data_IF_917545563973
#
_entry.id   IF_917545563973
#
_cell.length_a   1.000
_cell.length_b   1.000
_cell.length_c   1.000
_cell.angle_alpha   90.00
_cell.angle_beta   90.00
_cell.angle_gamma   90.00
#
_symmetry.space_group_name_H-M   'P 1'
#
loop_
_entity.id
_entity.type
_entity.pdbx_description
1 polymer ?
#
# COMPACT_ATOMS: atom_id res chain seq x y z
N UNK A 1 -9.27 1.13 8.37
CA UNK A 1 -8.13 2.05 8.65
C UNK A 1 -7.76 1.35 9.58
N UNK A 2 -7.85 1.22 10.92
CA UNK A 2 -6.37 1.26 12.39
C UNK A 2 -6.06 -0.54 11.59
N UNK A 3 -6.75 -1.27 11.19
CA UNK A 3 -6.02 -2.04 10.91
C UNK A 3 -5.17 -2.43 9.82
N UNK A 4 -4.96 -1.03 8.58
CA UNK A 4 -3.75 -0.90 7.86
C UNK A 4 -2.43 -0.09 9.23
N UNK A 5 -3.00 0.53 9.45
CA UNK A 5 -2.05 1.67 10.51
C UNK A 5 -1.19 0.27 11.78
N UNK A 6 -1.94 -0.58 11.80
CA UNK A 6 -1.06 -2.10 13.05
C UNK A 6 -0.60 -2.93 11.87
N UNK A 7 -0.99 -3.12 10.65
CA UNK A 7 -0.02 -4.05 9.51
C UNK A 7 1.09 -3.20 9.41
N UNK A 8 0.87 -1.49 9.03
CA UNK A 8 2.19 -0.67 8.55
C UNK A 8 2.85 -0.53 9.93
N UNK A 9 2.69 -0.56 11.10
CA UNK A 9 3.39 -0.63 12.34
C UNK A 9 4.04 -1.92 12.72
N UNK A 10 3.47 -2.80 12.35
CA UNK A 10 4.26 -4.26 12.19
C UNK A 10 4.88 -4.74 11.37
N UNK A 11 4.83 -3.94 10.06
CA UNK A 11 5.89 -4.24 9.04
C UNK A 11 7.02 -3.49 9.37
N UNK A 12 7.10 -1.82 9.34
CA UNK A 12 8.00 -1.50 9.82
C UNK A 12 8.77 -1.72 10.66
N UNK A 13 8.35 -2.24 12.00
CA UNK A 13 9.31 -2.61 13.56
C UNK A 13 9.99 -3.58 13.00
N UNK A 14 9.66 -4.99 11.80
CA UNK A 14 10.38 -5.77 11.94
C UNK A 14 12.00 -5.00 11.29
N UNK A 15 12.11 -4.32 10.12
CA UNK A 15 13.45 -3.90 9.40
C UNK A 15 13.83 -2.41 10.11
N UNK A 16 12.84 -1.63 10.90
CA UNK A 16 13.03 -0.61 11.03
C UNK A 16 12.86 -0.40 12.63
N UNK A 17 12.78 -1.06 13.29
CA UNK A 17 12.08 -1.08 14.49
C UNK A 17 11.49 0.31 15.12
N UNK A 18 10.72 0.03 16.47
CA UNK A 18 10.09 0.15 17.25
C UNK A 18 9.56 2.13 17.19
N UNK A 19 10.43 2.89 16.52
CA UNK A 19 11.15 4.09 16.45
C UNK A 19 10.38 4.26 15.15
N UNK A 20 11.12 4.25 14.33
CA UNK A 20 10.78 4.30 12.94
C UNK A 20 9.24 3.82 12.51
N UNK A 21 8.62 2.59 12.96
CA UNK A 21 7.46 2.17 13.33
C UNK A 21 6.16 3.47 13.44
N UNK A 22 6.50 3.75 14.88
CA UNK A 22 5.66 4.86 14.94
C UNK A 22 5.29 5.82 14.04
N UNK A 23 6.64 6.04 13.97
CA UNK A 23 6.99 7.41 12.73
C UNK A 23 6.36 7.25 11.57
N UNK A 24 6.16 6.00 11.50
CA UNK A 24 5.47 5.61 9.30
C UNK A 24 4.06 5.46 9.65
N UNK A 25 3.56 5.28 10.79
CA UNK A 25 2.19 5.68 10.96
C UNK A 25 1.21 6.62 10.82
N UNK A 26 2.40 7.73 11.85
CA UNK A 26 1.94 9.10 12.07
C UNK A 26 2.52 9.80 10.51
N UNK A 27 3.61 9.41 9.90
CA UNK A 27 3.38 9.98 8.76
C UNK A 27 2.76 9.62 7.34
N UNK A 28 1.98 8.65 7.32
CA UNK A 28 1.11 8.12 6.74
C UNK A 28 -0.53 9.38 6.84
N UNK A 29 -0.93 8.99 8.22
CA UNK A 29 -2.15 9.69 8.49
C UNK A 29 -1.66 10.90 8.58
N UNK A 30 -0.83 12.01 8.21
CA UNK A 30 -0.74 12.97 7.81
C UNK A 30 -0.57 13.29 6.47
N UNK A 31 -0.57 12.57 5.08
CA UNK A 31 -0.85 12.30 3.97
C UNK A 31 -1.28 13.26 3.63
N UNK A 32 -1.58 13.91 2.42
CA UNK A 32 -2.81 14.07 1.59
C UNK A 32 -3.71 13.24 1.37
N UNK A 33 -3.27 11.81 0.89
CA UNK A 33 -3.93 10.75 0.56
C UNK A 33 -4.85 10.24 1.72
N UNK A 34 -4.73 9.98 2.94
CA UNK A 34 -5.10 9.65 3.55
C UNK A 34 -6.14 10.24 4.25
N UNK A 35 -5.70 11.90 4.14
CA UNK A 35 -6.96 12.65 4.56
C UNK A 35 -8.09 12.99 3.54
N UNK A 36 -7.67 12.83 2.29
CA UNK A 36 -8.93 12.81 1.44
C UNK A 36 -9.15 11.50 1.27
N UNK A 37 -9.30 10.41 1.59
CA UNK A 37 -9.31 8.88 1.71
C UNK A 37 -10.46 8.31 3.08
N UNK A 38 -10.17 9.50 4.34
CA UNK A 38 -10.49 9.08 5.37
C UNK A 38 -11.75 8.96 5.81
N UNK A 39 -13.08 9.32 4.95
CA UNK A 39 -14.27 9.56 5.00
C UNK A 39 -14.79 9.29 3.77
N UNK A 40 -14.18 8.53 2.55
CA UNK A 40 -14.75 8.14 1.52
C UNK A 40 -14.98 6.40 1.48
N UNK A 41 -16.01 5.63 1.77
CA UNK A 41 -16.20 4.62 1.31
C UNK A 41 -15.81 4.57 -0.14
N UNK A 42 -14.23 3.30 0.30
CA UNK A 42 -13.76 3.03 -1.13
C UNK A 42 -13.35 1.87 -0.73
N UNK A 43 -12.44 1.13 -2.06
CA UNK A 43 -12.16 -0.17 -1.74
C UNK A 43 -10.17 0.40 -1.51
N UNK A 44 -9.18 1.13 -1.69
CA UNK A 44 -8.37 1.79 -1.51
C UNK A 44 -7.31 1.43 -0.70
N UNK A 45 -8.47 1.99 0.73
CA UNK A 45 -8.12 1.23 2.02
C UNK A 45 -7.73 -0.07 2.47
N UNK A 46 -8.91 -0.97 1.82
CA UNK A 46 -8.51 -2.36 2.46
C UNK A 46 -7.62 -2.94 0.97
N UNK A 47 -7.38 -2.46 0.07
CA UNK A 47 -6.23 -2.63 -0.75
C UNK A 47 -4.92 -2.43 0.08
N UNK A 48 -4.55 -1.32 0.27
CA UNK A 48 -3.91 -1.57 0.84
C UNK A 48 -3.38 -1.67 2.10
N UNK A 49 -4.41 -2.31 2.79
CA UNK A 49 -4.44 -2.77 3.96
C UNK A 49 -3.64 -4.76 3.36
N UNK A 50 -4.53 -5.31 2.49
CA UNK A 50 -3.99 -6.43 1.91
C UNK A 50 -2.61 -6.43 1.55
N UNK A 51 -2.09 -5.50 0.58
CA UNK A 51 -0.57 -5.40 0.06
C UNK A 51 -0.05 -5.58 1.46
N UNK A 52 -0.05 -4.17 2.54
CA UNK A 52 0.97 -4.30 3.99
C UNK A 52 0.65 -5.29 4.83
N UNK A 53 -0.31 -5.82 5.28
CA UNK A 53 -0.44 -7.21 5.77
C UNK A 53 0.16 -8.35 5.27
N UNK A 54 -0.10 -8.49 3.84
CA UNK A 54 0.11 -9.69 3.10
C UNK A 54 2.04 -9.67 2.87
N UNK A 55 2.45 -8.58 3.52
CA UNK A 55 4.13 -8.21 2.88
C UNK A 55 4.58 -8.37 4.55
N UNK A 56 3.53 -8.34 5.88
CA UNK A 56 3.74 -7.90 7.31
C UNK A 56 3.74 -9.58 7.49
N UNK A 57 2.49 -10.32 7.29
CA UNK A 57 2.54 -11.88 7.30
C UNK A 57 4.01 -12.57 6.53
N UNK A 58 3.88 -12.52 5.13
CA UNK A 58 5.44 -12.79 4.38
C UNK A 58 6.55 -12.79 5.14
N UNK A 59 6.97 -11.39 5.64
CA UNK A 59 8.09 -11.16 6.69
C UNK A 59 7.96 -12.04 7.80
N UNK A 60 7.48 -12.99 8.17
CA UNK A 60 7.17 -13.78 9.33
C UNK A 60 6.50 -15.10 9.31
N UNK A 61 6.27 -15.26 8.17
CA UNK A 61 5.76 -16.96 7.71
C UNK A 61 6.64 -17.62 8.41
N UNK A 62 8.31 -17.63 8.45
CA UNK A 62 9.11 -18.78 9.06
C UNK A 62 8.73 -18.79 10.82
N UNK A 63 7.97 -17.57 11.22
CA UNK A 63 8.28 -18.38 12.52
C UNK A 63 6.82 -18.86 12.99
N UNK A 64 5.87 -19.01 12.53
CA UNK A 64 4.40 -19.84 12.32
C UNK A 64 3.92 -19.82 10.88
N UNK A 65 3.14 -20.80 10.99
CA UNK A 65 1.93 -21.03 9.86
C UNK A 65 0.88 -20.13 10.05
N UNK A 66 0.80 -19.70 10.92
CA UNK A 66 -0.44 -18.19 11.26
C UNK A 66 0.06 -17.19 10.45
N UNK A 67 1.23 -16.82 10.17
CA UNK A 67 1.46 -15.67 9.12
C UNK A 67 1.96 -16.14 8.21
N UNK A 68 1.64 -17.30 7.25
CA UNK A 68 1.65 -17.54 5.78
C UNK A 68 -0.01 -17.54 5.68
N UNK A 69 -0.55 -18.12 6.79
CA UNK A 69 -2.38 -17.91 6.59
C UNK A 69 -2.46 -16.43 6.38
N UNK A 70 -1.97 -15.27 7.24
CA UNK A 70 -2.05 -13.74 6.99
C UNK A 70 -1.50 -13.30 5.35
N UNK A 71 -0.89 -14.00 4.98
CA UNK A 71 -0.45 -13.28 3.38
C UNK A 71 -1.12 -14.22 2.78
N UNK A 72 -1.97 -15.29 2.76
CA UNK A 72 -2.94 -16.17 1.94
C UNK A 72 -4.55 -15.37 1.70
N UNK A 73 -4.62 -14.87 3.27
CA UNK A 73 -5.73 -14.15 3.51
C UNK A 73 -5.65 -12.77 2.34
N UNK A 74 -4.62 -12.27 2.90
CA UNK A 74 -4.73 -10.70 2.20
C UNK A 74 -4.31 -10.98 0.48
N UNK A 75 -4.21 -12.49 0.04
CA UNK A 75 -3.62 -12.51 -1.57
C UNK A 75 -5.61 -11.96 -1.77
N UNK A 76 -6.05 -13.24 -1.01
CA UNK A 76 -7.49 -13.51 -1.49
C UNK A 76 -7.80 -12.25 -1.29
N UNK A 77 -7.83 -11.22 -0.14
CA UNK A 77 -9.02 -10.10 0.00
C UNK A 77 -8.56 -9.34 -0.71
N UNK A 78 -7.33 -9.40 -1.38
CA UNK A 78 -6.77 -8.24 -2.43
C UNK A 78 -7.55 -8.60 -4.14
N UNK A 79 -7.39 -10.27 -4.26
CA UNK A 79 -7.86 -10.75 -5.44
C UNK A 79 -9.68 -10.21 -5.39
N UNK A 80 -10.46 -10.78 -4.29
CA UNK A 80 -11.65 -10.60 -4.42
C UNK A 80 -12.45 -8.71 -3.96
N UNK A 81 -10.96 -7.92 -3.74
CA UNK A 81 -11.38 -6.05 -4.03
C UNK A 81 -11.63 -5.73 -5.12
N UNK A 82 -10.35 -6.19 -5.94
CA UNK A 82 -9.61 -5.41 -6.70
C UNK A 82 -9.55 -6.12 -8.28
N UNK A 83 -9.58 -7.69 -8.22
CA UNK A 83 -9.17 -8.93 -9.48
C UNK A 83 -7.39 -8.27 -9.71
N UNK A 84 -7.19 -8.12 -10.90
CA UNK A 84 -6.02 -8.23 -11.57
C UNK A 84 -5.12 -6.85 -10.79
N UNK A 85 -5.34 -5.80 -9.93
CA UNK A 85 -4.56 -5.11 -8.93
C UNK A 85 -4.03 -6.15 -7.64
N UNK A 86 -4.55 -7.28 -7.64
CA UNK A 86 -3.99 -8.21 -6.87
C UNK A 86 -2.07 -8.52 -7.27
N UNK A 87 -2.06 -8.52 -8.32
CA UNK A 87 -0.63 -8.34 -8.92
C UNK A 87 0.52 -7.20 -8.39
N UNK A 88 -0.24 -6.66 -7.46
CA UNK A 88 0.37 -5.19 -6.86
C UNK A 88 1.68 -6.06 -5.60
N UNK A 89 0.39 -7.25 -4.83
CA UNK A 89 1.25 -8.05 -4.34
C UNK A 89 1.59 -8.64 -4.38
N UNK A 90 1.60 -9.56 -5.69
CA UNK A 90 2.54 -9.94 -6.07
C UNK A 90 4.14 -9.53 -6.22
N UNK A 91 3.93 -8.58 -6.91
CA UNK A 91 5.13 -7.79 -7.12
C UNK A 91 5.89 -7.15 -6.15
N UNK A 92 4.98 -6.77 -4.80
CA UNK A 92 5.76 -6.54 -3.88
C UNK A 92 6.24 -7.69 -3.13
N UNK A 93 5.73 -8.74 -3.04
CA UNK A 93 6.06 -9.96 -2.47
C UNK A 93 7.66 -10.33 -2.83
N UNK A 94 7.44 -11.02 -4.04
CA UNK A 94 8.53 -10.83 -4.91
C UNK A 94 9.58 -9.87 -4.64
N UNK A 95 9.43 -8.47 -4.92
CA UNK A 95 10.34 -7.87 -3.90
C UNK A 95 10.55 -8.17 -2.77
N UNK A 96 10.12 -8.04 -2.01
CA UNK A 96 10.47 -8.40 -0.75
C UNK A 96 11.13 -9.90 -0.72
N UNK A 97 10.96 -11.12 -0.80
CA UNK A 97 11.51 -12.60 -1.42
C UNK A 97 13.38 -12.10 -1.87
N UNK A 98 13.35 -11.07 -2.72
CA UNK A 98 14.43 -11.00 -3.44
C UNK A 98 15.43 -9.87 -2.60
N UNK A 99 15.18 -9.05 -1.95
CA UNK A 99 15.50 -7.86 -0.62
C UNK A 99 15.96 -8.81 0.19
N UNK A 100 15.16 -8.92 0.87
CA UNK A 100 15.07 -9.43 2.37
C UNK A 100 15.38 -11.17 2.70
N UNK A 101 14.75 -11.99 1.95
CA UNK A 101 14.09 -13.32 2.72
C UNK A 101 15.25 -14.38 2.00
N UNK A 102 15.17 -14.23 0.82
CA UNK A 102 15.42 -15.28 -0.31
C UNK A 102 15.70 -16.72 0.19
N UNK A 103 14.76 -17.07 0.60
CA UNK A 103 14.72 -18.53 1.61
C UNK A 103 13.59 -19.34 0.35
N UNK A 104 13.71 -21.00 0.69
CA UNK A 104 12.93 -21.14 -0.45
C UNK A 104 11.39 -21.22 0.07
N UNK A 105 11.34 -21.42 1.42
CA UNK A 105 10.18 -21.75 2.13
C UNK A 105 9.30 -19.78 1.80
N UNK A 106 9.74 -19.21 1.56
CA UNK A 106 9.09 -17.80 1.12
C UNK A 106 8.36 -18.24 0.06
N UNK A 107 9.29 -18.65 -1.11
CA UNK A 107 9.03 -18.57 -2.27
C UNK A 107 8.16 -19.86 -2.25
N UNK A 108 7.94 -20.89 -1.33
CA UNK A 108 6.78 -21.79 -1.63
C UNK A 108 5.81 -21.19 -0.98
N UNK A 109 5.51 -20.44 -0.22
CA UNK A 109 4.67 -19.26 0.65
C UNK A 109 4.00 -18.70 -0.59
N UNK A 110 4.56 -18.08 -1.02
CA UNK A 110 4.26 -17.20 -2.56
C UNK A 110 3.21 -18.00 -3.22
N UNK A 111 4.23 -19.11 -3.53
CA UNK A 111 3.59 -20.08 -4.81
C UNK A 111 2.13 -20.50 -4.54
N UNK A 112 2.27 -21.19 -3.39
CA UNK A 112 1.06 -21.67 -2.78
C UNK A 112 -0.02 -20.76 -2.27
N UNK A 113 -0.27 -19.47 -1.90
CA UNK A 113 -0.72 -18.91 -2.14
C UNK A 113 -1.21 -18.52 -3.02
N UNK A 114 -1.08 -18.22 -4.23
CA UNK A 114 -1.17 -17.91 -5.65
C UNK A 114 -2.39 -19.29 -6.02
N UNK A 115 -1.26 -20.20 -6.28
CA UNK A 115 -2.31 -21.51 -6.24
C UNK A 115 -3.68 -21.39 -5.83
N UNK A 116 -3.37 -21.63 -4.06
CA UNK A 116 -4.69 -21.41 -3.51
C UNK A 116 -6.18 -20.06 -4.08
N UNK A 117 -5.32 -18.90 -4.35
CA UNK A 117 -6.23 -17.65 -4.66
C UNK A 117 -6.46 -18.19 -6.08
N UNK A 118 -5.91 -18.83 -7.20
CA UNK A 118 -6.45 -18.91 -8.72
C UNK A 118 -7.86 -20.02 -7.92
N UNK A 119 -7.59 -21.25 -7.44
CA UNK A 119 -8.12 -21.96 -7.39
C UNK A 119 -9.56 -21.44 -6.34
N UNK A 120 -9.94 -20.20 -5.72
CA UNK A 120 -11.04 -20.39 -5.58
C UNK A 120 -11.21 -19.23 -6.25
N UNK A 121 -10.72 -18.20 -6.97
CA UNK A 121 -11.42 -17.52 -8.38
C UNK A 121 -12.27 -18.46 -9.48
N UNK A 122 -11.26 -19.63 -9.63
CA UNK A 122 -12.05 -20.57 -10.62
C UNK A 122 -13.19 -21.34 -9.55
N UNK A 123 -13.10 -21.15 -8.44
CA UNK A 123 -14.31 -22.19 -7.82
C UNK A 123 -15.56 -20.61 -7.54
N UNK A 124 -15.22 -19.67 -7.53
CA UNK A 124 -16.38 -18.48 -7.69
C UNK A 124 -16.97 -18.53 -9.28
N UNK A 125 -15.76 -18.53 -9.84
CA UNK A 125 -16.67 -18.72 -11.60
C UNK A 125 -17.71 -20.10 -11.93
N UNK A 126 -16.98 -21.37 -11.30
CA UNK A 126 -17.95 -22.11 -11.24
C UNK A 126 -19.63 -22.22 -10.22
N UNK A 127 -19.39 -21.86 -8.87
CA UNK A 127 -20.63 -20.99 -8.52
C UNK A 127 -21.27 -20.03 -9.07
N UNK A 128 -20.82 -19.45 -9.62
CA UNK A 128 -20.89 -18.01 -10.62
C UNK A 128 -22.20 -18.51 -12.01
N UNK A 129 -21.48 -19.10 -12.87
CA UNK A 129 -21.77 -19.69 -13.86
C UNK A 129 -23.08 -21.04 -13.37
N UNK A 130 -22.82 -21.81 -12.44
CA UNK A 130 -24.19 -22.36 -11.85
C UNK A 130 -25.22 -21.84 -11.48
N UNK A 131 -24.70 -20.46 -11.15
CA UNK A 131 -26.07 -19.74 -10.51
C UNK A 131 -26.51 -18.72 -11.41
N UNK A 132 -25.81 -18.31 -12.83
CA UNK A 132 -26.28 -17.16 -13.94
C UNK A 132 -26.29 -17.71 -15.43
N UNK A 133 -25.99 -19.13 -15.20
CA UNK A 133 -26.04 -19.10 -16.73
C UNK A 133 -24.34 -18.72 -17.23
N UNK A 134 -23.30 -17.30 -16.82
CA UNK A 134 -22.86 -16.98 -17.75
C UNK A 134 -21.84 -16.41 -17.09
N UNK A 135 -20.56 -16.37 -17.67
CA UNK A 135 -19.20 -16.29 -17.46
C UNK A 135 -18.67 -14.98 -16.82
N UNK A 136 -18.55 -14.80 -15.63
CA UNK A 136 -18.28 -13.44 -14.80
C UNK A 136 -16.85 -13.40 -15.09
N UNK A 137 -15.73 -14.28 -15.70
CA UNK A 137 -14.45 -13.77 -15.74
C UNK A 137 -14.07 -13.70 -17.11
N UNK A 138 -14.93 -14.22 -18.22
CA UNK A 138 -15.18 -13.61 -19.25
C UNK A 138 -15.46 -12.31 -19.45
N UNK A 139 -16.49 -11.73 -18.93
CA UNK A 139 -16.88 -10.57 -19.03
C UNK A 139 -16.21 -9.41 -18.17
N UNK A 140 -15.62 -10.18 -17.23
CA UNK A 140 -14.55 -8.95 -16.25
C UNK A 140 -13.33 -8.95 -17.23
N UNK A 141 -12.56 -10.12 -17.35
CA UNK A 141 -11.57 -9.81 -18.80
C UNK A 141 -11.39 -9.11 -19.53
N UNK A 142 -12.99 -9.34 -20.38
CA UNK A 142 -13.56 -8.73 -21.49
C UNK A 142 -13.27 -7.11 -21.18
N UNK A 143 -14.17 -6.82 -20.47
CA UNK A 143 -14.33 -5.63 -20.01
C UNK A 143 -13.00 -4.88 -19.20
N UNK A 144 -11.65 -5.74 -18.80
CA UNK A 144 -10.64 -4.70 -18.57
C UNK A 144 -9.08 -4.97 -19.88
N UNK A 145 -9.69 -6.36 -20.25
CA UNK A 145 -8.46 -6.64 -21.38
C UNK A 145 -9.36 -5.88 -22.61
N UNK A 146 -10.14 -6.12 -22.84
CA UNK A 146 -10.76 -5.46 -24.68
C UNK A 146 -10.06 -4.09 -24.83
N UNK A 147 -10.52 -3.33 -23.94
CA UNK A 147 -9.90 -1.86 -24.05
C UNK A 147 -8.51 -1.82 -24.53
N UNK A 148 -7.68 -2.33 -23.88
CA UNK A 148 -6.26 -2.44 -23.56
C UNK A 148 -5.66 -3.22 -24.91
N UNK A 149 -6.44 -4.29 -25.52
CA UNK A 149 -5.61 -4.91 -26.82
C UNK A 149 -6.30 -4.39 -28.13
N UNK A 150 -7.46 -3.43 -27.97
CA UNK A 150 -7.90 -2.70 -29.18
C UNK A 150 -6.91 -1.37 -29.08
N UNK A 151 -6.47 -0.99 -28.10
CA UNK A 151 -5.87 0.28 -28.26
C UNK A 151 -4.51 0.06 -28.76
N UNK A 152 -3.55 -1.11 -28.83
CA UNK A 152 -2.44 -1.59 -28.84
C UNK A 152 -1.10 -1.21 -27.99
N UNK A 153 0.20 -1.51 -28.27
CA UNK A 153 1.02 -0.61 -27.17
C UNK A 153 1.65 0.67 -27.67
N UNK A 154 1.72 1.52 -27.33
CA UNK A 154 1.81 2.61 -27.14
C UNK A 154 2.71 3.43 -26.40
N UNK A 155 4.40 3.43 -26.96
CA UNK A 155 5.19 4.26 -25.75
C UNK A 155 5.19 4.99 -24.81
N UNK A 156 4.78 6.07 -26.08
CA UNK A 156 4.91 7.41 -25.50
C UNK A 156 3.88 7.87 -24.69
N UNK A 157 2.64 6.99 -25.06
CA UNK A 157 1.50 6.81 -23.62
C UNK A 157 1.71 6.08 -21.98
N UNK A 158 2.42 5.13 -22.68
CA UNK A 158 2.58 4.77 -21.37
C UNK A 158 3.82 5.29 -20.82
N UNK A 159 4.75 6.30 -21.02
CA UNK A 159 5.47 7.18 -20.52
C UNK A 159 5.43 8.21 -19.84
N UNK A 160 3.98 8.98 -20.44
CA UNK A 160 3.42 10.11 -20.01
C UNK A 160 2.20 9.35 -18.41
N UNK A 161 1.91 8.39 -19.06
CA UNK A 161 0.98 7.17 -17.39
C UNK A 161 2.14 7.58 -16.28
N UNK A 162 3.22 7.10 -17.01
CA UNK A 162 4.75 6.94 -16.04
C UNK A 162 4.60 8.37 -15.23
N UNK A 163 5.22 9.32 -15.96
CA UNK A 163 5.50 10.73 -15.29
C UNK A 163 3.97 11.20 -14.60
N UNK A 164 3.10 11.02 -15.14
CA UNK A 164 1.71 11.02 -14.08
C UNK A 164 1.67 10.45 -13.16
N UNK A 165 1.64 9.19 -12.84
CA UNK A 165 1.77 8.32 -11.85
C UNK A 165 3.43 9.08 -10.44
N UNK A 166 4.03 9.35 -10.87
CA UNK A 166 5.03 9.70 -10.22
C UNK A 166 5.24 10.93 -9.84
N UNK A 167 4.36 11.94 -10.06
CA UNK A 167 3.40 13.01 -10.02
C UNK A 167 2.46 12.64 -9.12
N UNK A 168 1.94 11.87 -8.87
CA UNK A 168 1.22 11.16 -8.04
C UNK A 168 1.78 10.98 -6.90
N UNK A 169 2.69 9.84 -6.92
CA UNK A 169 3.36 9.45 -6.04
C UNK A 169 3.93 10.90 -4.98
N UNK A 170 4.88 11.75 -5.80
CA UNK A 170 5.45 12.74 -5.15
C UNK A 170 4.35 13.46 -4.54
N UNK A 171 3.28 13.84 -4.98
CA UNK A 171 2.23 14.62 -3.82
C UNK A 171 0.90 13.91 -2.71
N UNK A 172 1.16 12.75 -3.32
CA UNK A 172 0.11 12.08 -2.51
C UNK A 172 1.03 11.21 -1.47
N UNK A 173 1.83 11.30 -1.68
CA UNK A 173 3.00 11.00 -0.37
C UNK A 173 3.75 11.98 0.13
N UNK A 174 3.85 13.65 -0.49
CA UNK A 174 4.31 14.61 0.53
C UNK A 174 3.67 14.67 1.92
N UNK A 175 4.75 15.25 2.95
CA UNK A 175 5.55 15.52 2.37
C UNK A 175 7.04 14.37 2.79
N UNK A 176 6.69 13.46 2.74
CA UNK A 176 7.45 11.96 3.16
C UNK A 176 8.59 12.04 2.39
N UNK A 177 7.97 12.01 0.92
CA UNK A 177 8.35 11.15 -0.22
C UNK A 177 9.87 12.53 -0.01
N UNK A 178 9.75 13.81 -0.25
CA UNK A 178 10.69 15.02 -0.09
C UNK A 178 11.41 14.67 0.79
N UNK A 179 11.26 14.20 1.91
CA UNK A 179 12.13 14.46 2.76
C UNK A 179 13.11 12.75 2.36
N UNK A 180 12.35 11.78 2.14
CA UNK A 180 13.11 10.48 1.49
C UNK A 180 14.33 10.69 0.25
N UNK A 181 13.47 12.03 -0.86
CA UNK A 181 14.13 12.19 -1.63
C UNK A 181 15.88 13.12 -1.05
N UNK A 182 15.53 14.34 0.18
CA UNK A 182 16.43 15.11 0.60
C UNK A 182 17.89 13.67 1.02
N UNK A 183 17.12 12.72 2.12
CA UNK A 183 18.20 11.67 2.51
C UNK A 183 18.32 11.04 1.76
N UNK A 184 17.79 10.46 0.68
CA UNK A 184 18.46 9.93 -0.83
C UNK A 184 19.56 10.08 -0.85
N UNK A 185 19.34 11.30 -1.44
CA UNK A 185 20.80 12.73 -2.43
C UNK A 185 22.10 12.60 -1.21
N UNK A 186 21.49 12.45 -0.16
CA UNK A 186 22.16 12.86 0.97
C UNK A 186 23.03 11.92 1.01
N UNK A 187 22.58 10.47 1.17
CA UNK A 187 23.37 9.14 1.41
C UNK A 187 24.10 9.17 0.10
N UNK A 188 23.91 9.59 -1.48
CA UNK A 188 24.91 9.26 -2.33
C UNK A 188 26.31 9.90 -1.60
N UNK A 189 26.05 11.63 -1.30
CA UNK A 189 27.57 11.97 -0.97
C UNK A 189 28.26 11.84 0.18
N UNK A 190 27.22 11.39 1.08
CA UNK A 190 27.82 11.07 2.63
C UNK A 190 28.32 9.37 2.62
N UNK A 191 28.04 8.90 1.71
CA UNK A 191 28.11 7.32 1.69
C UNK A 191 27.46 6.76 2.83
N UNK A 192 26.53 7.10 3.56
CA UNK A 192 26.24 6.88 4.54
C UNK A 192 25.48 4.73 4.64
N UNK A 193 25.15 4.75 3.41
CA UNK A 193 24.79 3.63 3.44
C UNK A 193 23.14 3.47 3.57
N UNK A 194 22.31 4.81 3.74
CA UNK A 194 21.05 4.33 3.50
C UNK A 194 20.27 3.64 3.03
N UNK A 195 20.70 3.99 1.64
CA UNK A 195 19.85 2.67 0.78
C UNK A 195 20.44 1.76 0.15
N UNK A 196 21.01 1.58 1.24
CA UNK A 196 21.06 -0.25 1.49
C UNK A 196 20.42 -0.93 2.80
N UNK A 197 19.33 0.07 3.02
CA UNK A 197 18.34 -0.34 3.87
C UNK A 197 17.28 -1.09 3.58
N UNK A 198 17.17 -2.06 4.34
CA UNK A 198 16.11 -3.27 3.89
C UNK A 198 14.83 -2.84 3.40
N UNK A 199 14.05 -2.34 4.94
CA UNK A 199 13.19 -1.92 4.51
C UNK A 199 12.86 -0.06 3.10
N UNK A 200 13.75 0.65 3.56
CA UNK A 200 13.60 1.63 2.22
C UNK A 200 13.80 0.93 0.50
N UNK A 201 14.84 -0.22 0.78
CA UNK A 201 14.97 -0.72 -0.39
C UNK A 201 13.50 -1.46 -0.95
N UNK A 202 13.02 -2.62 0.25
CA UNK A 202 11.45 -3.01 0.10
C UNK A 202 10.54 -1.93 -0.45
N UNK A 203 10.05 -1.20 0.08
CA UNK A 203 9.30 0.22 0.23
C UNK A 203 9.53 1.18 -1.01
N UNK A 204 10.85 1.10 -1.21
CA UNK A 204 11.09 2.03 -3.16
C UNK A 204 10.78 1.13 -3.91
N UNK A 205 11.23 -0.41 -3.94
CA UNK A 205 11.25 -1.35 -5.24
C UNK A 205 9.55 -1.87 -5.38
N UNK A 206 9.28 -1.79 -4.08
CA UNK A 206 7.48 -2.46 -4.14
C UNK A 206 6.50 -1.01 -4.78
N UNK A 207 7.04 0.08 -4.32
CA UNK A 207 6.66 1.48 -4.99
C UNK A 207 6.85 1.63 -6.51
N UNK A 208 7.97 1.55 -6.52
CA UNK A 208 8.23 1.36 -7.94
C UNK A 208 7.94 0.54 -8.99
N UNK A 209 7.68 -0.72 -8.61
CA UNK A 209 6.47 -1.82 -9.41
C UNK A 209 4.96 -1.70 -9.72
N UNK A 210 4.80 -0.84 -8.52
CA UNK A 210 3.25 -0.89 -8.33
C UNK A 210 3.01 0.51 -9.75
N UNK A 211 3.94 1.29 -9.48
CA UNK A 211 3.98 1.99 -10.26
C UNK A 211 4.30 2.12 -11.95
N UNK A 212 5.17 1.55 -12.23
CA UNK A 212 5.42 0.47 -13.17
C UNK A 212 4.38 -0.43 -13.98
N UNK A 213 3.59 -0.87 -13.02
CA UNK A 213 2.72 -1.68 -13.18
C UNK A 213 1.24 -0.96 -14.07
N UNK A 214 0.80 -0.49 -13.23
CA UNK A 214 -0.46 0.55 -13.51
C UNK A 214 -0.09 1.61 -14.76
N UNK A 215 1.40 2.29 -15.16
CA UNK A 215 1.82 3.01 -15.85
C UNK A 215 1.47 1.87 -17.36
N UNK A 216 1.44 1.10 -17.56
CA UNK A 216 1.04 0.43 -18.31
C UNK A 216 -0.29 0.29 -18.80
N UNK A 217 -0.93 1.04 -17.94
CA UNK A 217 -2.66 0.74 -18.54
C UNK A 217 -2.69 2.40 -18.54
N UNK A 218 -3.96 2.27 -19.54
CA UNK A 218 -4.32 3.30 -20.36
C UNK A 218 -5.09 4.55 -19.50
N UNK A 219 -6.46 3.39 -18.36
CA UNK A 219 -7.21 3.55 -17.79
C UNK A 219 -6.02 4.23 -16.90
N UNK A 220 -6.54 5.42 -16.19
CA UNK A 220 -5.55 6.39 -15.19
C UNK A 220 -6.59 6.49 -13.89
N UNK A 221 -6.20 6.14 -12.65
CA UNK A 221 -6.66 7.06 -11.57
C UNK A 221 -5.58 6.71 -10.19
N UNK A 222 -5.92 8.25 -9.47
CA UNK A 222 -5.07 8.29 -8.49
C UNK A 222 -4.58 7.26 -7.68
N UNK A 223 -5.69 6.22 -7.16
CA UNK A 223 -5.99 5.41 -6.46
C UNK A 223 -5.67 4.16 -7.00
N UNK A 224 -5.08 3.90 -8.09
CA UNK A 224 -4.42 2.60 -8.59
C UNK A 224 -3.13 2.16 -7.63
N UNK A 225 -2.44 2.97 -7.46
CA UNK A 225 -1.06 3.10 -6.72
C UNK A 225 -1.36 3.57 -5.19
N UNK A 226 -2.19 3.52 -4.74
CA UNK A 226 -2.54 3.43 -3.03
C UNK A 226 -1.77 2.89 -2.44
N UNK A 227 -1.42 1.80 -2.56
CA UNK A 227 -0.44 0.83 -1.95
C UNK A 227 1.25 1.55 -1.62
N UNK A 228 1.41 2.50 -2.89
CA UNK A 228 2.68 2.88 -3.09
C UNK A 228 2.68 4.20 -1.71
N UNK A 229 1.66 5.04 -2.16
CA UNK A 229 1.85 6.25 -1.04
C UNK A 229 1.90 5.88 0.36
N UNK A 230 1.59 4.77 0.60
CA UNK A 230 1.63 4.73 2.12
C UNK A 230 3.25 3.64 2.75
N UNK A 231 3.87 2.78 1.47
CA UNK A 231 5.11 2.69 1.43
C UNK A 231 5.99 3.99 1.33
N UNK A 232 5.98 4.74 0.16
CA UNK A 232 6.60 5.52 0.19
C UNK A 232 6.95 7.00 1.25
N UNK A 233 5.37 6.99 2.22
CA UNK A 233 5.25 7.82 3.26
C UNK A 233 5.87 6.97 4.56
N UNK A 234 6.22 5.68 4.30
CA UNK A 234 6.46 5.49 5.48
C UNK A 234 8.21 4.94 5.34
N UNK A 235 8.88 4.87 4.10
CA UNK A 235 9.85 5.33 3.72
C UNK A 235 10.25 6.74 4.08
N UNK A 236 10.23 7.88 3.89
CA UNK A 236 10.73 9.03 4.32
C UNK A 236 10.25 9.19 5.80
N UNK A 237 9.78 8.46 6.35
CA UNK A 237 9.90 9.12 7.74
C UNK A 237 11.03 7.42 8.63
N UNK A 238 10.52 6.85 7.99
CA UNK A 238 12.09 5.53 8.31
C UNK A 238 13.28 6.29 8.00
N UNK A 239 13.64 7.13 6.77
CA UNK A 239 14.71 7.71 6.69
C UNK A 239 15.42 8.44 7.71
N UNK A 240 13.95 9.50 7.62
CA UNK A 240 13.74 10.68 8.99
C UNK A 240 14.48 10.22 10.12
N UNK A 241 13.99 8.73 10.31
CA UNK A 241 14.34 8.56 11.93
C UNK A 241 16.05 8.21 11.80
N UNK A 242 16.58 7.89 11.00
CA UNK A 242 17.62 7.27 11.08
C UNK A 242 18.88 8.14 11.29
N UNK A 243 18.26 9.28 10.87
CA UNK A 243 19.13 10.90 9.88
C UNK A 243 19.23 11.92 11.43
N UNK A 244 17.92 11.82 11.86
CA UNK A 244 17.78 12.98 13.16
C UNK A 244 17.16 12.37 14.65
N UNK A 245 17.93 12.19 14.81
CA UNK A 245 17.34 11.43 16.33
C UNK A 245 17.27 12.08 17.48
N UNK A 246 16.36 13.52 17.12
CA UNK A 246 15.53 13.65 17.82
C UNK A 246 13.80 13.62 17.22
N UNK A 247 13.71 13.07 16.28
CA UNK A 247 12.96 12.07 15.50
C UNK A 247 12.36 10.99 16.08
N UNK A 248 13.87 10.36 16.49
CA UNK A 248 13.67 9.00 17.25
C UNK A 248 13.37 8.68 18.07
N UNK A 249 13.96 10.06 18.98
CA UNK A 249 13.85 10.13 20.77
C UNK A 249 12.24 10.20 20.94
N UNK A 250 11.10 11.49 20.02
CA UNK A 250 10.37 11.38 20.02
C UNK A 250 9.16 10.00 19.69
N UNK A 251 9.42 8.96 19.04
CA UNK A 251 8.79 8.06 19.27
C UNK A 251 9.45 6.69 19.98
N UNK A 252 10.27 6.57 20.94
CA UNK A 252 10.64 5.84 21.52
C UNK A 252 10.07 5.79 22.74
N UNK A 253 9.79 6.68 23.46
CA UNK A 253 9.04 6.72 25.24
C UNK A 253 8.45 6.93 25.41
N UNK A 254 7.27 6.58 24.64
CA UNK A 254 5.87 6.53 25.38
C UNK A 254 4.70 5.77 23.97
N UNK A 255 4.91 4.35 23.97
CA UNK A 255 3.78 3.85 22.71
C UNK A 255 2.73 4.32 23.50
N UNK A 256 1.74 4.36 24.52
CA UNK A 256 0.41 4.66 24.90
C UNK A 256 -0.10 5.84 24.56
N UNK A 257 1.05 6.96 24.98
CA UNK A 257 0.67 8.42 24.42
C UNK A 257 0.78 8.65 23.06
N UNK A 258 1.41 7.77 22.27
CA UNK A 258 1.62 7.97 20.60
C UNK A 258 0.29 7.30 20.48
N UNK A 259 -0.35 6.39 21.00
CA UNK A 259 -1.52 6.01 20.46
C UNK A 259 -2.23 7.00 20.99
N UNK A 260 -2.67 7.53 22.16
CA UNK A 260 -3.42 8.86 22.39
C UNK A 260 -3.57 9.52 21.44
N UNK A 261 -2.35 10.34 21.23
CA UNK A 261 -1.93 10.95 20.41
C UNK A 261 -2.81 11.26 18.74
N UNK A 262 -2.47 9.89 18.37
CA UNK A 262 -2.79 9.50 17.10
C UNK A 262 -4.30 9.38 17.08
N UNK A 263 -4.30 8.84 18.30
CA UNK A 263 -6.37 8.55 18.40
C UNK A 263 -6.96 10.15 18.16
N UNK A 264 -6.51 11.21 19.36
CA UNK A 264 -7.12 12.35 18.95
C UNK A 264 -6.88 12.74 17.35
N UNK A 265 -5.30 12.79 16.92
CA UNK A 265 -5.26 13.58 15.87
C UNK A 265 -6.25 13.07 14.28
N UNK A 266 -6.49 11.37 14.50
CA UNK A 266 -8.02 11.21 13.87
C UNK A 266 -9.30 11.58 13.90
N UNK A 267 -9.20 12.23 15.40
CA UNK A 267 -10.38 12.72 15.46
C UNK A 267 -10.76 14.02 15.43
N UNK A 268 -9.80 14.56 15.29
CA UNK A 268 -9.67 16.18 14.77
C UNK A 268 -9.76 15.86 13.23
N UNK A 269 -8.89 15.40 12.55
CA UNK A 269 -8.98 15.50 11.06
C UNK A 269 -9.84 14.50 10.78
N UNK A 270 -10.68 13.94 11.33
CA UNK A 270 -12.40 13.58 11.29
C UNK A 270 -13.37 14.49 10.64
N UNK A 271 -13.31 15.46 12.37
CA UNK A 271 -14.09 16.63 12.48
C UNK A 271 -13.86 17.51 11.15
N UNK A 272 -12.13 17.65 10.99
CA UNK A 272 -11.86 18.88 10.26
C UNK A 272 -12.80 18.37 9.02
N UNK A 273 -12.68 17.64 8.53
CA UNK A 273 -12.91 16.93 7.16
C UNK A 273 -14.61 16.98 7.18
N UNK A 274 -15.52 16.30 8.11
CA UNK A 274 -16.68 16.77 7.81
C UNK A 274 -16.94 18.15 7.89
N UNK A 275 -16.42 19.02 8.62
CA UNK A 275 -16.94 20.58 8.84
C UNK A 275 -16.49 21.08 7.15
N UNK A 276 -15.30 20.79 6.27
CA UNK A 276 -15.08 21.55 5.28
C UNK A 276 -15.33 20.61 4.23
N UNK A 277 -16.11 19.60 4.16
CA UNK A 277 -16.73 18.72 3.13
C UNK A 277 -18.32 18.54 3.19
N UNK A 278 -19.22 19.46 4.14
CA UNK A 278 -20.28 19.52 4.48
C UNK A 278 -21.20 19.79 3.32
N UNK A 279 -20.56 20.33 2.27
CA UNK A 279 -20.55 20.97 1.14
C UNK A 279 -21.44 19.40 -0.12
N UNK A 280 -20.55 18.76 0.01
CA UNK A 280 -20.53 17.28 -0.49
C UNK A 280 -21.21 16.22 -0.18
N UNK A 281 -21.78 16.24 1.52
CA UNK A 281 -22.71 15.57 1.80
C UNK A 281 -23.91 15.90 2.28
N UNK A 282 -24.73 16.24 0.94
CA UNK A 282 -26.39 16.80 0.76
C UNK A 282 -26.92 16.16 2.04
N UNK A 283 -26.71 14.81 1.76
CA UNK A 283 -27.15 13.71 3.07
C UNK A 283 -27.40 13.91 4.59
N UNK A 284 -26.36 14.93 5.22
CA UNK A 284 -25.89 15.02 6.19
C UNK A 284 -26.24 16.50 6.95
N UNK A 285 -27.55 16.66 6.75
CA UNK A 285 -27.78 17.90 7.47
C UNK A 285 -27.77 17.66 8.95
N UNK A 286 -26.36 18.62 9.44
CA UNK A 286 -26.13 18.63 11.02
C UNK A 286 -27.02 19.88 11.18
N UNK A 287 -27.52 20.85 10.31
CA UNK A 287 -28.21 21.78 10.74
C UNK A 287 -29.54 22.13 10.14
N UNK A 288 -30.71 22.00 10.87
CA UNK A 288 -31.90 21.89 10.30
C UNK A 288 -32.33 23.44 10.13
N UNK A 289 -31.90 24.18 8.93
CA UNK A 289 -32.35 25.26 8.23
C UNK A 289 -33.51 25.11 7.28
#
# INVERSE_FOLDING_TARGET
MLLLLLALHGLVRIYGGQSAAWGSVFAFVLTPVFIQYLMRANHELPLALAVVAGLYGLSRCEESLRWSALFVASLFLVVFIKGVSSLVLTLSSTALWAIALRTRRVLSVITAGHILALAAVLGFEALYRFATGESFLSFYLGFQGGKAVEAGFRPEMKLYNLAWYLARALWFAAPWVIILAYYALRSLRDRSGLMRDTFLRLALASSALTVLFFSLFDRKADRYIFPAYVLLAAAGSAALDKRKPSWRKLFEKTPVRLALALGALLVVLTLLRVYFHTYHYRFIRLWAH
#
